data_IF_543406966539
#
_entry.id   IF_543406966539
#
_cell.length_a   1.000
_cell.length_b   1.000
_cell.length_c   1.000
_cell.angle_alpha   90.00
_cell.angle_beta   90.00
_cell.angle_gamma   90.00
#
_symmetry.space_group_name_H-M   'P 1'
#
loop_
_entity.id
_entity.type
_entity.pdbx_description
1 polymer ?
#
# COMPACT_ATOMS: atom_id res chain seq x y z
N UNK A 1 -14.75 20.93 26.93
CA UNK A 1 -14.39 19.76 27.04
C UNK A 1 -14.63 19.35 25.91
N UNK A 2 -15.65 19.12 24.98
CA UNK A 2 -15.79 18.39 23.87
C UNK A 2 -14.58 19.01 22.26
N UNK A 3 -14.25 20.47 22.92
CA UNK A 3 -13.18 20.51 21.73
C UNK A 3 -12.16 20.75 22.07
N UNK A 4 -11.72 20.05 23.35
CA UNK A 4 -10.60 19.70 23.78
C UNK A 4 -10.17 18.75 23.46
N UNK A 5 -10.98 17.72 23.82
CA UNK A 5 -11.16 16.04 23.53
C UNK A 5 -11.41 16.15 21.93
N UNK A 6 -11.99 17.24 21.14
CA UNK A 6 -11.44 16.85 19.52
C UNK A 6 -9.84 17.04 18.95
N UNK A 7 -9.59 18.16 20.02
CA UNK A 7 -7.55 18.23 19.38
C UNK A 7 -7.24 17.14 19.88
N UNK A 8 -7.54 16.49 21.06
CA UNK A 8 -6.73 15.32 21.30
C UNK A 8 -6.80 14.22 20.09
N UNK A 9 -8.18 14.21 19.82
CA UNK A 9 -8.21 12.64 19.44
C UNK A 9 -7.45 13.08 17.90
N UNK A 10 -7.74 14.54 17.21
CA UNK A 10 -7.33 15.16 15.35
C UNK A 10 -5.25 14.33 15.81
N UNK A 11 -5.45 15.18 17.13
CA UNK A 11 -3.57 15.22 17.02
C UNK A 11 -3.09 13.55 17.43
N UNK A 12 -3.71 12.67 17.96
CA UNK A 12 -3.49 11.29 17.95
C UNK A 12 -3.20 10.58 16.79
N UNK A 13 -4.41 10.87 15.84
CA UNK A 13 -4.54 10.49 14.13
C UNK A 13 -5.50 9.13 14.23
N UNK A 14 -6.44 9.09 15.03
CA UNK A 14 -6.84 7.73 15.67
C UNK A 14 -8.17 7.51 14.58
N UNK A 15 -8.42 6.71 13.87
CA UNK A 15 -9.80 6.65 13.07
C UNK A 15 -11.06 6.71 14.27
N UNK A 16 -11.64 7.81 13.57
CA UNK A 16 -12.79 7.96 14.40
C UNK A 16 -14.04 9.04 14.02
N UNK A 17 -15.51 8.74 14.35
CA UNK A 17 -16.56 9.44 13.35
C UNK A 17 -17.05 10.38 14.01
N UNK A 18 -15.94 10.95 13.33
CA UNK A 18 -16.99 12.56 13.75
C UNK A 18 -18.26 13.20 13.29
N UNK A 19 -18.87 11.95 12.53
CA UNK A 19 -20.60 12.31 12.10
C UNK A 19 -21.14 12.10 13.37
N UNK A 20 -21.19 10.97 14.26
CA UNK A 20 -21.18 10.54 15.57
C UNK A 20 -20.96 11.36 16.27
N UNK A 21 -20.04 11.60 16.62
CA UNK A 21 -19.79 12.37 17.84
C UNK A 21 -20.13 13.92 17.69
N UNK A 22 -20.89 14.62 16.78
CA UNK A 22 -21.92 15.84 16.94
C UNK A 22 -23.05 15.72 17.74
N UNK A 23 -23.44 14.38 17.84
CA UNK A 23 -24.64 14.29 18.72
C UNK A 23 -24.47 13.69 20.03
N UNK A 24 -22.75 13.68 20.66
CA UNK A 24 -22.75 13.38 21.33
C UNK A 24 -22.82 14.67 22.95
N UNK A 25 -23.53 14.51 23.69
CA UNK A 25 -23.74 15.28 24.71
C UNK A 25 -22.73 15.55 25.75
N UNK A 26 -22.36 16.85 25.94
CA UNK A 26 -21.61 17.52 26.78
C UNK A 26 -21.51 17.04 27.95
N UNK A 27 -22.49 16.58 28.70
CA UNK A 27 -22.92 16.21 30.39
C UNK A 27 -21.13 15.86 30.86
N UNK A 28 -21.83 15.17 32.10
CA UNK A 28 -20.39 14.27 32.80
C UNK A 28 -19.17 14.05 32.43
N UNK A 29 -18.07 14.25 32.41
CA UNK A 29 -16.99 13.71 31.69
C UNK A 29 -16.95 11.88 31.40
N UNK A 30 -17.59 11.47 32.35
CA UNK A 30 -17.43 10.06 32.37
C UNK A 30 -18.43 9.31 31.01
N UNK A 31 -19.76 10.12 31.37
CA UNK A 31 -20.54 9.54 30.37
C UNK A 31 -19.81 10.11 28.83
N UNK A 32 -19.35 11.11 28.95
CA UNK A 32 -18.53 11.65 27.34
C UNK A 32 -17.55 10.57 27.09
N UNK A 33 -16.91 10.50 28.08
CA UNK A 33 -15.81 9.30 27.53
C UNK A 33 -16.14 8.13 27.34
N UNK A 34 -17.02 7.14 27.78
CA UNK A 34 -18.47 6.17 27.40
C UNK A 34 -18.99 6.01 26.27
N UNK A 35 -19.74 7.64 25.64
CA UNK A 35 -19.85 7.49 24.61
C UNK A 35 -18.92 7.61 23.31
N UNK A 36 -17.93 8.59 23.66
CA UNK A 36 -17.15 8.92 22.82
C UNK A 36 -15.62 7.23 22.39
N UNK A 37 -15.41 6.29 23.14
CA UNK A 37 -15.22 5.62 23.20
C UNK A 37 -15.60 4.01 22.13
N UNK A 38 -17.08 4.55 22.47
CA UNK A 38 -17.59 3.66 21.05
C UNK A 38 -17.37 4.22 19.86
N UNK A 39 -17.05 5.33 19.08
CA UNK A 39 -16.92 6.12 17.96
C UNK A 39 -15.99 5.64 17.33
N UNK A 40 -14.27 4.85 18.44
CA UNK A 40 -13.41 4.48 17.42
C UNK A 40 -13.77 3.37 16.70
N UNK A 41 -13.07 3.16 15.38
CA UNK A 41 -13.72 2.58 14.54
C UNK A 41 -12.58 2.06 13.93
N UNK A 42 -11.50 1.56 14.39
CA UNK A 42 -9.95 0.56 14.01
C UNK A 42 -9.85 -0.70 14.32
N UNK A 43 -10.25 -1.51 12.64
CA UNK A 43 -9.93 -3.02 12.59
C UNK A 43 -8.80 -3.69 13.64
N UNK A 44 -7.90 -3.14 13.72
CA UNK A 44 -6.62 -3.61 14.13
C UNK A 44 -6.30 -2.75 15.60
N UNK A 45 -7.05 -2.09 16.40
CA UNK A 45 -6.79 -1.89 17.60
C UNK A 45 -8.36 -1.19 18.27
N UNK A 46 -8.63 -1.55 19.90
CA UNK A 46 -9.56 -1.23 20.70
C UNK A 46 -8.60 0.25 20.96
N UNK A 47 -9.13 1.42 20.66
CA UNK A 47 -9.04 2.90 21.17
C UNK A 47 -9.93 2.95 22.22
N UNK A 48 -9.21 2.64 23.47
CA UNK A 48 -10.30 4.14 24.65
C UNK A 48 -9.83 5.01 24.91
N UNK A 49 -10.28 6.06 25.53
CA UNK A 49 -9.94 7.20 26.52
C UNK A 49 -9.64 6.32 28.10
N UNK A 50 -8.76 6.32 28.52
CA UNK A 50 -8.64 6.37 30.25
C UNK A 50 -8.46 7.11 30.78
N UNK A 51 -8.91 7.49 32.27
CA UNK A 51 -8.70 8.13 33.18
C UNK A 51 -8.12 7.81 34.29
N UNK A 52 -6.45 8.41 34.59
CA UNK A 52 -5.88 7.66 35.63
C UNK A 52 -5.22 8.85 36.52
N UNK A 53 -5.08 8.33 37.73
CA UNK A 53 -3.99 9.56 38.36
C UNK A 53 -3.00 8.82 38.20
N UNK A 54 -1.71 9.84 37.81
CA UNK A 54 -0.14 9.03 37.77
C UNK A 54 0.21 9.88 38.39
N UNK A 55 1.37 9.10 39.17
CA UNK A 55 2.37 8.90 40.49
C UNK A 55 4.08 9.17 39.75
N UNK A 56 4.05 9.13 37.97
CA UNK A 56 5.25 8.65 37.78
C UNK A 56 5.04 9.14 36.23
N UNK A 57 5.93 10.38 35.87
CA UNK A 57 5.83 10.87 34.46
C UNK A 57 6.14 10.30 32.91
N UNK A 58 6.96 9.24 33.40
CA UNK A 58 7.75 8.38 32.50
C UNK A 58 6.57 7.44 31.57
N UNK A 59 5.65 7.33 32.45
CA UNK A 59 4.24 6.14 32.09
C UNK A 59 2.96 6.97 31.17
N UNK A 60 3.54 8.54 30.57
CA UNK A 60 2.31 9.29 30.38
C UNK A 60 2.72 8.95 28.81
N UNK A 61 1.87 9.29 27.86
CA UNK A 61 1.91 9.17 26.33
C UNK A 61 2.40 10.70 25.94
N UNK A 62 2.69 10.69 25.24
CA UNK A 62 3.16 12.54 24.17
C UNK A 62 1.69 13.02 24.17
N UNK A 63 0.90 12.84 24.24
CA UNK A 63 -0.61 13.79 24.63
C UNK A 63 -1.48 13.26 25.48
N UNK A 64 -1.99 13.64 26.20
CA UNK A 64 -2.46 13.92 27.15
C UNK A 64 -3.05 15.27 27.90
N UNK A 65 -4.96 14.64 28.20
CA UNK A 65 -5.10 16.41 28.83
C UNK A 65 -4.95 15.97 30.20
N UNK A 66 -4.88 17.00 30.82
CA UNK A 66 -4.84 16.92 32.47
C UNK A 66 -5.58 18.38 33.13
N UNK A 67 -6.44 17.93 34.16
CA UNK A 67 -6.83 19.40 34.44
C UNK A 67 -6.52 19.74 35.47
N UNK A 68 -5.97 21.00 35.16
CA UNK A 68 -5.21 21.85 36.27
C UNK A 68 -6.44 23.19 36.62
N UNK A 69 -6.80 23.69 37.63
CA UNK A 69 -7.68 24.41 38.70
C UNK A 69 -9.04 24.47 38.01
N UNK A 70 -9.52 23.65 37.48
CA UNK A 70 -10.96 23.18 37.05
C UNK A 70 -11.11 22.99 35.27
N UNK A 71 -9.63 23.50 34.89
CA UNK A 71 -9.98 23.45 33.36
C UNK A 71 -9.02 22.53 33.08
N UNK A 72 -9.36 21.50 31.88
CA UNK A 72 -8.83 20.85 30.80
C UNK A 72 -7.70 21.54 29.96
N UNK A 73 -6.57 21.01 30.11
CA UNK A 73 -5.76 21.12 29.09
C UNK A 73 -5.04 20.42 28.40
N UNK A 74 -4.66 20.71 26.97
CA UNK A 74 -4.12 19.95 26.16
C UNK A 74 -2.79 19.94 26.54
N UNK A 75 -1.70 18.72 26.87
CA UNK A 75 -0.19 18.72 26.89
C UNK A 75 0.08 17.74 26.28
N UNK A 76 1.08 18.55 25.51
CA UNK A 76 2.20 17.96 24.74
C UNK A 76 3.89 17.63 24.93
N UNK A 77 4.07 16.39 24.96
CA UNK A 77 5.68 16.18 24.76
C UNK A 77 6.22 16.67 23.74
N UNK A 78 7.46 17.80 23.91
CA UNK A 78 8.48 18.64 23.11
C UNK A 78 10.03 18.03 23.49
N UNK A 79 10.86 17.69 22.84
CA UNK A 79 12.47 17.82 23.62
C UNK A 79 12.23 17.12 25.26
N UNK A 80 11.70 15.99 25.56
CA UNK A 80 11.48 15.85 27.08
C UNK A 80 10.80 16.73 28.38
N UNK A 81 10.21 17.79 27.98
CA UNK A 81 9.02 18.65 28.96
C UNK A 81 7.58 18.64 27.74
N UNK A 82 6.97 18.84 28.89
CA UNK A 82 5.61 18.56 28.79
C UNK A 82 5.03 20.53 28.80
N UNK A 83 4.69 20.24 27.26
CA UNK A 83 3.66 22.03 27.10
C UNK A 83 2.77 21.83 26.81
N UNK A 84 1.93 22.80 27.89
CA UNK A 84 0.71 23.27 27.72
C UNK A 84 0.63 24.48 26.37
N UNK A 85 -0.47 23.78 25.38
CA UNK A 85 -0.63 24.61 24.55
C UNK A 85 -1.27 26.24 24.82
N UNK A 86 -0.25 27.24 24.00
CA UNK A 86 -0.39 28.17 24.91
C UNK A 86 1.25 28.97 26.12
N UNK A 87 1.42 28.20 26.79
CA UNK A 87 1.98 28.71 28.34
C UNK A 87 3.19 27.94 28.64
N UNK A 88 3.89 28.20 29.60
CA UNK A 88 5.27 28.01 29.64
C UNK A 88 5.53 26.69 29.75
N UNK A 89 6.98 25.70 30.30
CA UNK A 89 6.86 24.22 30.58
C UNK A 89 6.54 23.88 31.82
N UNK A 90 5.65 22.90 31.78
CA UNK A 90 5.30 22.20 33.54
C UNK A 90 6.52 22.18 34.20
N UNK A 91 6.56 22.62 35.31
CA UNK A 91 7.52 21.93 36.45
C UNK A 91 7.31 20.48 36.89
N UNK A 92 7.77 19.90 37.19
CA UNK A 92 8.18 18.09 37.44
C UNK A 92 6.60 17.93 38.83
N UNK A 93 6.89 19.15 39.93
CA UNK A 93 6.29 19.23 40.97
C UNK A 93 4.51 19.57 41.05
N UNK A 94 4.47 20.02 39.72
CA UNK A 94 3.14 20.63 39.62
C UNK A 94 1.78 19.16 39.07
N UNK A 95 2.45 18.35 38.61
CA UNK A 95 1.91 17.24 37.68
C UNK A 95 1.86 16.01 38.60
N UNK A 96 1.90 15.99 39.89
CA UNK A 96 1.90 14.68 41.20
C UNK A 96 0.24 14.88 41.60
N UNK A 97 -0.64 13.86 41.34
CA UNK A 97 -1.80 13.94 41.52
C UNK A 97 -3.03 14.57 40.68
N UNK A 98 -2.64 14.37 39.35
CA UNK A 98 -3.90 15.26 38.87
C UNK A 98 -4.48 14.42 37.97
N UNK A 99 -5.43 14.37 37.75
CA UNK A 99 -6.50 13.49 36.98
C UNK A 99 -6.32 14.16 35.40
N UNK A 100 -5.54 12.59 35.01
CA UNK A 100 -5.03 12.77 33.50
C UNK A 100 -6.23 11.48 32.42
N UNK A 101 -6.17 12.10 31.86
CA UNK A 101 -7.24 11.90 30.32
C UNK A 101 -6.07 11.05 29.27
N UNK A 102 -5.92 10.13 29.22
CA UNK A 102 -5.17 9.77 27.88
C UNK A 102 -5.82 8.74 27.07
N UNK A 103 -5.31 8.59 25.54
CA UNK A 103 -5.49 8.23 24.75
C UNK A 103 -4.86 5.94 24.84
N UNK A 104 -5.41 5.20 25.35
CA UNK A 104 -4.89 3.69 25.00
C UNK A 104 -5.20 3.05 23.93
N UNK A 105 -4.16 2.41 22.96
CA UNK A 105 -4.35 1.86 22.43
C UNK A 105 -3.97 0.36 22.41
N UNK A 106 -4.73 -0.50 22.22
CA UNK A 106 -4.35 -1.88 22.61
C UNK A 106 -4.73 -2.81 21.50
N UNK A 107 -3.92 -4.12 21.05
CA UNK A 107 -4.38 -4.35 19.77
C UNK A 107 -5.03 -5.57 20.01
N UNK A 108 -6.33 -5.50 19.01
CA UNK A 108 -7.40 -6.58 18.91
C UNK A 108 -7.07 -7.90 18.79
N UNK A 109 -7.41 -8.53 19.79
CA UNK A 109 -7.78 -10.40 19.74
C UNK A 109 -8.66 -10.73 18.46
N UNK A 110 -7.95 -10.69 17.29
CA UNK A 110 -8.90 -10.88 16.19
C UNK A 110 -8.55 -12.53 15.76
N UNK A 111 -9.47 -13.19 15.01
CA UNK A 111 -9.32 -14.60 14.51
C UNK A 111 -8.52 -14.49 13.62
N UNK A 112 -8.17 -15.57 13.00
CA UNK A 112 -7.63 -15.70 11.35
C UNK A 112 -8.30 -15.29 10.58
N UNK A 113 -9.39 -15.52 10.61
CA UNK A 113 -10.20 -15.06 9.37
C UNK A 113 -10.62 -13.64 9.36
N UNK A 114 -10.53 -12.99 10.68
CA UNK A 114 -10.87 -11.58 10.56
C UNK A 114 -9.64 -11.05 10.33
N UNK A 115 -8.58 -11.28 10.57
CA UNK A 115 -7.27 -10.55 10.43
C UNK A 115 -6.99 -10.89 8.76
N UNK A 116 -7.05 -11.78 7.89
CA UNK A 116 -7.40 -12.05 6.88
C UNK A 116 -8.23 -11.23 5.98
N UNK A 117 -9.49 -11.25 6.10
CA UNK A 117 -10.46 -10.08 6.01
C UNK A 117 -10.00 -8.71 6.16
N UNK A 118 -9.67 -8.14 6.97
CA UNK A 118 -8.93 -6.96 7.13
C UNK A 118 -8.17 -6.61 6.31
N UNK A 119 -6.65 -7.44 5.92
CA UNK A 119 -5.80 -7.23 4.76
C UNK A 119 -6.60 -7.23 3.65
N UNK A 120 -7.36 -7.67 3.07
CA UNK A 120 -7.99 -7.76 1.98
C UNK A 120 -9.24 -6.58 1.59
N UNK A 121 -9.69 -6.12 2.47
CA UNK A 121 -10.37 -4.63 2.71
C UNK A 121 -9.23 -3.67 2.09
N UNK A 122 -7.83 -3.80 2.85
CA UNK A 122 -7.01 -2.61 3.04
C UNK A 122 -6.79 -2.34 1.76
N UNK A 123 -6.84 -3.53 0.70
CA UNK A 123 -6.29 -3.95 -0.57
C UNK A 123 -6.49 -2.02 -1.85
N UNK A 124 -6.15 -1.21 -2.12
CA UNK A 124 -6.56 -0.23 -2.69
C UNK A 124 -7.16 0.00 -3.66
N UNK A 125 -8.59 0.21 -3.87
CA UNK A 125 -9.85 0.18 -5.16
C UNK A 125 -9.41 0.87 -6.15
N UNK A 126 -8.14 1.65 -5.64
CA UNK A 126 -7.69 2.67 -6.96
C UNK A 126 -7.31 2.19 -8.36
N UNK A 127 -6.69 0.53 -7.96
CA UNK A 127 -6.28 -0.21 -8.85
C UNK A 127 -7.24 -0.94 -9.66
N UNK A 128 -8.36 -0.95 -9.45
CA UNK A 128 -10.29 -0.97 -10.24
C UNK A 128 -9.76 -0.11 -12.06
N UNK A 129 -9.30 0.64 -11.79
CA UNK A 129 -9.32 2.12 -12.83
C UNK A 129 -8.09 1.36 -14.18
N UNK A 130 -7.07 -0.01 -13.94
CA UNK A 130 -6.21 -0.26 -14.23
C UNK A 130 -6.98 -1.14 -15.44
N UNK A 131 -8.42 -1.92 -14.69
CA UNK A 131 -8.86 -2.74 -15.56
C UNK A 131 -9.71 -1.76 -16.84
N UNK A 132 -10.20 -0.26 -16.58
CA UNK A 132 -10.59 0.63 -17.73
C UNK A 132 -9.62 0.94 -18.97
N UNK A 133 -8.30 0.50 -18.43
CA UNK A 133 -6.98 0.97 -18.94
C UNK A 133 -6.65 -0.39 -20.21
N UNK A 134 -7.48 -1.28 -19.94
CA UNK A 134 -6.52 -2.79 -20.09
C UNK A 134 -7.23 -2.75 -21.79
N UNK A 135 -8.00 -2.01 -22.52
CA UNK A 135 -8.17 -1.61 -23.72
C UNK A 135 -7.19 -1.12 -24.87
N UNK A 136 -6.36 0.01 -23.91
CA UNK A 136 -5.35 0.72 -25.00
C UNK A 136 -4.17 -0.22 -25.34
N UNK A 137 -4.10 -1.47 -24.41
CA UNK A 137 -3.08 -2.86 -24.76
C UNK A 137 -2.96 -2.83 -26.10
N UNK A 138 -4.61 -2.92 -26.71
CA UNK A 138 -4.69 -3.15 -28.19
C UNK A 138 -3.83 -2.40 -29.06
N UNK A 139 -3.74 -1.09 -28.30
CA UNK A 139 -3.17 0.22 -29.08
C UNK A 139 -2.12 -0.12 -30.88
N UNK A 140 -0.85 -0.97 -30.13
CA UNK A 140 0.05 -1.64 -30.98
C UNK A 140 -0.36 -2.56 -32.61
N UNK A 141 -1.56 -3.23 -32.03
CA UNK A 141 -2.38 -3.78 -32.82
C UNK A 141 -2.68 -3.47 -33.56
N UNK A 142 -3.39 -2.52 -33.37
CA UNK A 142 -4.90 -1.43 -34.37
C UNK A 142 -3.65 -0.80 -35.31
N UNK A 143 -2.71 -0.12 -34.68
CA UNK A 143 -1.76 0.27 -35.55
C UNK A 143 -1.01 -0.11 -36.15
N UNK A 144 -0.91 -1.21 -35.98
CA UNK A 144 -0.23 -2.22 -37.49
C UNK A 144 -1.26 -2.66 -38.02
N UNK A 145 -2.08 -2.97 -38.30
CA UNK A 145 -3.21 -3.48 -38.98
C UNK A 145 -3.70 -2.46 -39.59
N UNK A 146 -4.48 -0.60 -39.09
CA UNK A 146 -4.41 0.14 -39.97
C UNK A 146 -3.28 0.37 -40.58
N UNK A 147 -1.69 0.01 -40.60
CA UNK A 147 -0.86 0.40 -41.27
C UNK A 147 -0.82 -0.37 -42.38
N UNK A 148 -1.27 -1.52 -42.51
CA UNK A 148 -1.25 -3.22 -43.65
C UNK A 148 -2.55 -2.62 -44.35
N UNK A 149 -3.70 -1.92 -44.07
CA UNK A 149 -4.64 -1.45 -44.89
C UNK A 149 -4.82 -0.82 -45.76
N UNK A 150 -5.27 -0.51 -46.46
CA UNK A 150 -5.01 0.45 -47.94
C UNK A 150 -4.50 2.06 -47.99
N UNK A 151 -4.78 2.62 -46.56
CA UNK A 151 -4.51 4.22 -46.25
C UNK A 151 -3.28 4.42 -46.42
N UNK A 152 -2.49 3.75 -46.19
CA UNK A 152 -0.90 4.15 -46.69
C UNK A 152 -0.30 3.64 -47.69
N UNK A 153 -0.50 2.57 -48.52
CA UNK A 153 -0.46 2.80 -50.16
C UNK A 153 -1.28 3.53 -51.30
N UNK A 154 -2.45 4.32 -50.86
CA UNK A 154 -3.05 5.32 -51.37
C UNK A 154 -2.79 6.42 -51.08
N UNK A 155 -2.29 6.84 -49.58
CA UNK A 155 -2.53 8.38 -49.37
C UNK A 155 -0.70 8.83 -49.50
N UNK A 156 -1.00 10.19 -49.18
CA UNK A 156 0.30 10.93 -48.93
C UNK A 156 1.01 10.59 -47.53
N UNK A 157 2.38 10.88 -47.65
CA UNK A 157 3.08 10.93 -46.38
C UNK A 157 2.73 11.63 -45.16
N UNK A 158 2.13 12.72 -45.18
CA UNK A 158 0.65 13.24 -43.90
C UNK A 158 0.15 12.50 -43.16
N UNK A 159 -0.91 11.33 -44.20
CA UNK A 159 -1.41 10.72 -43.06
C UNK A 159 -0.79 9.48 -42.67
N UNK A 160 0.54 8.88 -42.58
CA UNK A 160 1.28 8.17 -42.16
C UNK A 160 1.52 9.16 -40.52
N UNK A 161 2.01 10.34 -40.71
CA UNK A 161 2.57 11.09 -39.72
C UNK A 161 1.26 11.70 -38.57
N UNK A 162 0.14 11.98 -39.06
CA UNK A 162 -0.94 12.37 -38.19
C UNK A 162 -1.50 11.08 -37.85
N UNK A 163 -1.55 9.97 -38.15
CA UNK A 163 -2.52 8.73 -37.35
C UNK A 163 -1.11 8.49 -36.30
N UNK A 164 0.15 8.35 -36.72
CA UNK A 164 0.89 8.17 -35.44
C UNK A 164 0.97 9.40 -34.34
N UNK A 165 1.27 10.43 -34.78
CA UNK A 165 0.73 11.48 -33.70
C UNK A 165 -0.65 10.97 -32.89
N UNK A 166 -1.37 10.44 -33.27
CA UNK A 166 -2.80 10.09 -32.88
C UNK A 166 -2.58 9.25 -31.69
N UNK A 167 -2.00 8.40 -32.39
CA UNK A 167 -1.56 6.81 -31.28
C UNK A 167 -0.90 7.59 -30.46
N UNK A 168 0.41 8.39 -30.58
CA UNK A 168 1.25 8.65 -29.68
C UNK A 168 1.01 9.65 -28.62
N UNK A 169 -0.53 10.33 -28.93
CA UNK A 169 -1.10 11.22 -27.72
C UNK A 169 -2.00 9.95 -27.00
N UNK A 170 -2.81 8.91 -27.17
CA UNK A 170 -3.50 7.53 -26.76
C UNK A 170 -2.27 7.09 -25.92
N UNK A 171 -1.33 6.73 -26.43
CA UNK A 171 -0.29 6.20 -25.21
C UNK A 171 0.37 6.86 -24.69
N UNK A 172 0.37 8.33 -24.73
CA UNK A 172 0.60 9.66 -23.89
C UNK A 172 -0.47 9.03 -22.68
N UNK A 173 -1.73 9.57 -22.61
CA UNK A 173 -3.03 9.76 -21.83
C UNK A 173 -2.99 8.56 -21.10
N UNK A 174 -2.73 7.12 -21.70
CA UNK A 174 -2.59 5.70 -21.06
C UNK A 174 -1.42 5.63 -20.08
N UNK A 175 -0.23 6.11 -20.58
CA UNK A 175 1.07 6.62 -19.51
C UNK A 175 0.75 7.16 -18.19
N UNK A 176 0.20 8.54 -18.42
CA UNK A 176 -0.16 9.46 -17.46
C UNK A 176 -1.25 9.30 -16.46
N UNK A 177 -2.36 8.21 -16.88
CA UNK A 177 -3.27 7.57 -15.75
C UNK A 177 -2.45 6.26 -15.16
N UNK A 178 -2.09 5.07 -15.88
CA UNK A 178 -1.47 4.41 -15.07
C UNK A 178 -0.43 4.70 -13.66
N UNK A 179 0.18 6.15 -14.28
CA UNK A 179 1.40 6.44 -13.61
C UNK A 179 0.54 7.42 -12.20
N UNK A 180 -0.32 7.96 -12.55
CA UNK A 180 -1.19 8.40 -11.51
C UNK A 180 -1.87 7.36 -10.43
N UNK A 181 -2.44 6.63 -11.03
CA UNK A 181 -2.96 5.29 -10.54
C UNK A 181 -1.79 4.53 -9.47
N UNK A 182 -0.78 4.25 -9.75
CA UNK A 182 0.60 3.58 -9.11
C UNK A 182 0.63 4.63 -8.22
N UNK A 183 1.09 6.08 -8.14
CA UNK A 183 1.07 6.60 -7.37
C UNK A 183 -0.01 6.74 -6.22
N UNK A 184 -1.22 6.63 -6.69
CA UNK A 184 -2.19 6.31 -5.39
C UNK A 184 -2.24 5.03 -4.96
N UNK A 185 -1.84 3.86 -5.73
CA UNK A 185 -1.75 2.66 -4.95
C UNK A 185 -0.71 2.55 -4.04
N UNK A 186 0.39 2.91 -4.22
CA UNK A 186 1.24 3.49 -3.30
C UNK A 186 1.75 4.25 -2.32
N UNK A 187 1.04 5.40 -2.32
CA UNK A 187 0.45 5.88 -1.22
C UNK A 187 -0.72 5.24 -0.18
N UNK A 188 -1.85 4.83 -0.43
CA UNK A 188 -2.47 4.00 0.12
C UNK A 188 -2.05 2.62 0.52
N UNK A 189 -0.81 2.17 0.28
CA UNK A 189 -0.08 0.57 0.57
C UNK A 189 0.55 1.31 2.21
N UNK A 190 1.61 2.22 1.61
CA UNK A 190 2.35 2.97 2.79
C UNK A 190 1.93 3.20 3.93
N UNK A 191 0.46 4.34 4.11
CA UNK A 191 -0.39 4.67 5.11
C UNK A 191 -0.89 3.09 5.81
N UNK A 192 -1.11 2.35 5.13
CA UNK A 192 -2.00 1.07 5.57
C UNK A 192 -1.10 -0.38 5.91
N UNK A 193 -0.08 -0.35 5.15
CA UNK A 193 1.15 -1.32 5.46
C UNK A 193 2.01 -1.00 7.19
N UNK A 194 1.93 0.57 7.83
CA UNK A 194 2.42 0.89 8.51
C UNK A 194 1.70 0.87 9.78
N UNK A 195 0.01 0.78 9.35
CA UNK A 195 -0.53 0.00 10.56
C UNK A 195 -0.76 -1.15 10.95
N UNK A 196 -0.35 -1.74 9.80
CA UNK A 196 -0.26 -3.36 9.70
C UNK A 196 1.07 -3.96 10.81
N UNK A 197 2.41 -2.66 10.33
CA UNK A 197 3.18 -3.50 11.16
C UNK A 197 3.24 -3.41 12.32
N UNK A 198 2.46 -1.95 12.76
CA UNK A 198 2.57 -1.42 13.99
C UNK A 198 1.87 -2.79 14.95
N UNK A 199 0.40 -3.35 14.49
CA UNK A 199 -0.12 -4.04 14.99
C UNK A 199 0.41 -5.32 15.26
N UNK A 200 1.10 -5.91 14.30
CA UNK A 200 2.28 -7.23 14.17
C UNK A 200 3.28 -6.91 15.05
N UNK A 201 4.03 -6.22 15.35
CA UNK A 201 5.29 -5.32 16.49
C UNK A 201 4.23 -5.89 17.79
N UNK A 202 3.49 -4.83 18.04
CA UNK A 202 2.42 -4.87 18.95
C UNK A 202 2.10 -6.05 20.05
N UNK A 203 1.75 -7.08 18.75
CA UNK A 203 1.17 -8.67 19.10
C UNK A 203 2.97 -9.28 19.26
N UNK A 204 4.08 -8.86 19.02
CA UNK A 204 5.30 -9.49 19.13
C UNK A 204 5.57 -9.46 20.92
N UNK A 205 5.59 -8.54 21.76
CA UNK A 205 5.36 -8.07 23.16
C UNK A 205 4.61 -9.23 23.62
N UNK A 206 3.53 -9.63 23.37
CA UNK A 206 2.93 -10.49 23.99
C UNK A 206 3.63 -12.56 23.87
N UNK A 207 4.11 -12.25 22.82
CA UNK A 207 4.64 -13.81 22.26
C UNK A 207 5.90 -13.71 22.59
N UNK A 208 6.39 -14.88 23.33
CA UNK A 208 7.87 -15.52 23.77
C UNK A 208 8.44 -16.25 22.44
N UNK A 209 8.03 -16.88 21.58
CA UNK A 209 8.54 -17.31 20.88
C UNK A 209 9.29 -16.50 19.77
N UNK A 210 10.90 -17.11 19.14
CA UNK A 210 11.22 -16.96 18.06
C UNK A 210 10.56 -17.12 16.98
N UNK A 211 9.79 -18.48 16.60
CA UNK A 211 8.90 -18.47 15.30
C UNK A 211 7.76 -17.38 15.21
N UNK A 212 7.30 -16.56 16.24
CA UNK A 212 6.57 -15.77 15.94
C UNK A 212 7.04 -14.85 15.11
N UNK A 213 8.44 -14.32 15.01
CA UNK A 213 8.80 -12.83 14.73
C UNK A 213 9.02 -13.08 12.86
N UNK A 214 9.05 -15.00 13.02
CA UNK A 214 9.49 -15.50 11.53
C UNK A 214 8.11 -15.50 10.43
N UNK A 215 6.97 -15.48 11.38
CA UNK A 215 5.34 -15.67 10.85
C UNK A 215 5.32 -14.32 10.51
N UNK A 216 5.64 -13.56 11.52
CA UNK A 216 5.11 -11.53 10.94
C UNK A 216 6.13 -11.47 10.47
N UNK A 217 7.27 -11.86 9.57
CA UNK A 217 7.83 -11.45 8.34
C UNK A 217 7.07 -11.71 7.27
N UNK A 218 6.85 -13.25 7.64
CA UNK A 218 6.17 -13.52 6.43
C UNK A 218 4.81 -13.33 5.79
N UNK A 219 3.60 -13.24 6.75
CA UNK A 219 2.75 -12.12 6.83
C UNK A 219 3.17 -10.79 6.17
N UNK A 220 4.22 -9.97 6.71
CA UNK A 220 4.11 -9.44 5.79
C UNK A 220 4.86 -9.16 3.91
N UNK A 221 5.89 -10.36 3.85
CA UNK A 221 6.17 -10.49 2.63
C UNK A 221 5.04 -11.08 1.72
N UNK A 222 4.43 -11.49 2.08
CA UNK A 222 3.13 -12.78 1.04
C UNK A 222 1.94 -10.85 1.34
N UNK A 223 2.02 -10.28 2.04
CA UNK A 223 0.86 -9.16 2.36
C UNK A 223 1.41 -8.31 0.78
N UNK A 224 2.73 -8.16 0.65
CA UNK A 224 3.00 -7.35 0.06
C UNK A 224 3.33 -7.62 -1.81
N UNK A 225 3.81 -8.75 -1.42
CA UNK A 225 3.12 -9.80 -2.88
C UNK A 225 1.94 -10.06 -3.59
N UNK A 226 0.88 -10.04 -2.92
CA UNK A 226 -0.54 -10.34 -2.73
C UNK A 226 -0.94 -8.76 -3.28
N UNK A 227 -0.81 -8.15 -2.68
CA UNK A 227 -1.33 -6.45 -3.26
C UNK A 227 -0.58 -6.30 -4.60
N UNK A 228 0.90 -6.29 -4.26
CA UNK A 228 1.16 -5.81 -5.89
C UNK A 228 0.99 -6.53 -7.18
N UNK A 229 1.12 -8.12 -6.96
CA UNK A 229 0.57 -8.86 -8.46
C UNK A 229 -0.54 -8.85 -8.36
N UNK A 230 -1.78 -8.52 -7.80
CA UNK A 230 -3.48 -8.89 -7.68
C UNK A 230 -3.79 -8.21 -8.61
N UNK A 231 -3.32 -6.72 -8.65
CA UNK A 231 -3.71 -5.72 -9.75
C UNK A 231 -3.01 -5.97 -10.97
N UNK A 232 -1.88 -6.33 -11.20
CA UNK A 232 -1.19 -6.77 -12.46
C UNK A 232 -1.88 -8.08 -13.14
N UNK A 233 -2.54 -8.94 -12.15
CA UNK A 233 -3.43 -10.20 -12.46
C UNK A 233 -4.70 -9.96 -13.20
N UNK A 234 -5.33 -9.26 -12.53
CA UNK A 234 -6.72 -8.93 -13.01
C UNK A 234 -6.28 -8.60 -14.38
N UNK A 235 -5.68 -7.19 -14.06
CA UNK A 235 -5.24 -6.35 -15.59
C UNK A 235 -4.92 -7.17 -17.01
N UNK A 236 -4.07 -8.66 -16.43
CA UNK A 236 -3.54 -9.17 -17.62
C UNK A 236 -4.61 -10.12 -18.24
N UNK A 237 -5.49 -10.73 -17.08
CA UNK A 237 -6.65 -11.29 -17.09
C UNK A 237 -7.69 -10.53 -17.92
N UNK A 238 -8.17 -9.28 -17.93
CA UNK A 238 -8.90 -8.42 -19.04
C UNK A 238 -8.55 -7.95 -19.96
N UNK A 239 -7.12 -8.08 -20.82
CA UNK A 239 -6.26 -8.04 -21.67
C UNK A 239 -6.45 -9.01 -22.30
N UNK A 240 -6.07 -10.11 -21.55
CA UNK A 240 -6.42 -11.69 -22.15
C UNK A 240 -7.79 -11.84 -22.84
N UNK A 241 -8.62 -11.30 -22.16
CA UNK A 241 -10.21 -11.61 -22.68
C UNK A 241 -10.77 -10.48 -23.57
N UNK A 242 -10.36 -9.33 -23.44
CA UNK A 242 -10.07 -8.34 -24.67
C UNK A 242 -9.65 -8.94 -26.03
N UNK A 243 -8.77 -9.19 -25.69
CA UNK A 243 -7.72 -9.87 -26.98
C UNK A 243 -8.06 -10.74 -28.08
N UNK A 244 -9.06 -11.96 -27.14
CA UNK A 244 -9.70 -12.96 -27.60
C UNK A 244 -10.87 -12.28 -28.37
N UNK A 245 -11.49 -11.43 -27.48
CA UNK A 245 -12.95 -11.28 -28.01
C UNK A 245 -12.11 -10.63 -29.77
N UNK A 246 -10.99 -9.91 -29.73
CA UNK A 246 -10.98 -9.28 -30.81
C UNK A 246 -10.63 -10.22 -31.74
N UNK A 247 -9.92 -11.31 -31.37
CA UNK A 247 -9.31 -12.28 -32.47
C UNK A 247 -10.21 -12.90 -32.87
N UNK A 248 -11.26 -13.20 -31.93
CA UNK A 248 -12.75 -13.87 -32.18
C UNK A 248 -13.08 -13.16 -33.52
N UNK A 249 -14.01 -11.86 -33.04
CA UNK A 249 -14.31 -10.89 -34.38
C UNK A 249 -13.51 -11.30 -35.79
N UNK A 250 -11.99 -11.03 -35.36
CA UNK A 250 -11.42 -10.82 -37.27
C UNK A 250 -11.84 -12.65 -37.66
N UNK A 251 -10.66 -13.34 -36.85
CA UNK A 251 -11.01 -15.14 -37.37
C UNK A 251 -12.19 -16.14 -37.85
N UNK A 252 -13.15 -15.63 -36.87
CA UNK A 252 -14.37 -15.81 -36.27
C UNK A 252 -13.91 -17.60 -35.92
N UNK A 253 -14.95 -18.40 -35.47
CA UNK A 253 -14.38 -19.99 -35.12
C UNK A 253 -13.40 -20.86 -35.16
N UNK A 254 -12.29 -20.51 -35.90
CA UNK A 254 -10.29 -20.55 -35.67
C UNK A 254 -10.19 -20.19 -34.78
N UNK A 255 -10.55 -19.18 -33.73
CA UNK A 255 -10.10 -18.77 -32.64
C UNK A 255 -9.85 -19.76 -32.12
N UNK A 256 -11.17 -21.19 -32.35
CA UNK A 256 -11.30 -21.77 -30.96
C UNK A 256 -10.24 -22.77 -30.28
N UNK A 257 -9.17 -22.97 -32.12
CA UNK A 257 -7.89 -23.92 -32.08
C UNK A 257 -6.82 -23.39 -30.82
N UNK A 258 -6.67 -21.65 -31.52
CA UNK A 258 -5.70 -20.82 -30.75
C UNK A 258 -6.32 -20.56 -29.18
N UNK A 259 -7.20 -20.69 -28.64
CA UNK A 259 -7.64 -20.84 -27.64
C UNK A 259 -7.07 -22.33 -26.32
N UNK A 260 -7.22 -23.09 -27.49
CA UNK A 260 -7.31 -24.63 -26.68
C UNK A 260 -5.72 -25.02 -26.45
N UNK A 261 -5.01 -24.51 -27.49
CA UNK A 261 -3.72 -24.22 -27.48
C UNK A 261 -3.23 -23.68 -26.38
N UNK A 262 -3.67 -22.45 -25.92
CA UNK A 262 -3.12 -21.40 -25.12
C UNK A 262 -3.57 -22.16 -23.72
N UNK A 263 -4.60 -22.70 -23.52
CA UNK A 263 -4.72 -22.97 -22.50
C UNK A 263 -4.04 -24.10 -21.63
N UNK A 264 -3.58 -25.44 -23.00
CA UNK A 264 -2.79 -26.45 -22.90
C UNK A 264 -1.52 -26.06 -22.13
N UNK A 265 -0.68 -25.34 -22.84
CA UNK A 265 0.21 -24.63 -22.52
C UNK A 265 0.29 -24.04 -21.03
N UNK A 266 -0.41 -23.18 -20.63
CA UNK A 266 -1.18 -22.27 -19.52
C UNK A 266 -1.17 -23.69 -18.33
N UNK A 267 -1.88 -24.52 -18.79
CA UNK A 267 -1.61 -25.61 -17.54
C UNK A 267 -0.68 -26.42 -17.45
N UNK A 268 -0.11 -26.55 -18.28
CA UNK A 268 1.30 -27.13 -18.16
C UNK A 268 2.57 -26.20 -17.69
N UNK A 269 2.60 -25.24 -17.76
CA UNK A 269 3.72 -24.13 -16.99
C UNK A 269 3.12 -24.36 -16.05
N UNK A 270 1.80 -24.03 -15.20
CA UNK A 270 1.23 -24.02 -13.68
C UNK A 270 1.78 -24.77 -13.09
N UNK A 271 1.81 -26.06 -13.62
CA UNK A 271 1.49 -27.61 -13.95
C UNK A 271 3.47 -27.61 -12.73
N UNK A 272 4.05 -27.29 -13.92
CA UNK A 272 5.88 -27.50 -13.74
C UNK A 272 5.80 -26.23 -12.47
N UNK A 273 5.29 -25.15 -12.58
CA UNK A 273 5.29 -23.85 -11.72
C UNK A 273 4.77 -24.34 -10.30
N UNK A 274 4.07 -25.28 -10.31
CA UNK A 274 3.59 -26.12 -8.88
C UNK A 274 4.41 -27.22 -8.44
N UNK A 275 4.85 -27.52 -9.56
CA UNK A 275 5.91 -28.28 -8.58
C UNK A 275 6.98 -28.20 -7.90
N UNK A 276 7.56 -26.72 -8.57
CA UNK A 276 8.93 -26.37 -8.01
C UNK A 276 8.27 -25.59 -6.86
N UNK A 277 7.23 -25.10 -6.53
CA UNK A 277 6.84 -24.12 -5.32
C UNK A 277 7.25 -25.00 -4.14
N UNK A 278 6.69 -26.05 -3.84
CA UNK A 278 7.43 -26.68 -2.76
C UNK A 278 8.89 -26.57 -2.38
N UNK A 279 10.04 -26.50 -3.38
CA UNK A 279 11.39 -26.58 -3.13
C UNK A 279 11.58 -24.79 -3.58
N UNK A 280 10.81 -23.57 -3.53
CA UNK A 280 10.82 -22.41 -3.38
C UNK A 280 10.61 -22.18 -2.42
N UNK A 281 9.36 -22.83 -1.34
CA UNK A 281 9.11 -22.54 -0.28
C UNK A 281 9.97 -22.88 1.29
N UNK A 282 10.48 -23.91 0.72
CA UNK A 282 11.31 -24.49 1.71
C UNK A 282 12.87 -23.83 0.99
N UNK A 283 13.48 -23.51 0.14
CA UNK A 283 14.33 -22.66 -0.10
C UNK A 283 14.10 -21.53 0.99
N UNK A 284 12.95 -20.70 0.52
CA UNK A 284 13.10 -19.23 1.40
C UNK A 284 12.70 -19.29 2.62
N UNK A 285 12.19 -20.68 3.59
CA UNK A 285 12.04 -20.93 4.77
C UNK A 285 13.68 -21.24 5.45
N UNK A 286 14.46 -21.46 4.82
CA UNK A 286 15.64 -21.89 5.04
C UNK A 286 16.80 -20.84 5.13
N UNK A 287 16.50 -19.85 4.31
CA UNK A 287 17.28 -18.36 3.96
C UNK A 287 16.54 -17.58 5.50
N UNK A 288 15.75 -17.65 6.05
CA UNK A 288 14.99 -16.62 6.96
C UNK A 288 15.01 -17.38 7.96
N UNK A 289 15.47 -18.28 8.40
CA UNK A 289 15.89 -19.16 9.02
C UNK A 289 17.64 -18.77 9.53
N UNK A 290 18.29 -18.73 8.81
CA UNK A 290 19.35 -18.96 8.96
C UNK A 290 19.71 -17.06 9.30
N UNK A 291 18.62 -16.49 8.59
CA UNK A 291 18.92 -15.01 8.75
C UNK A 291 18.28 -14.57 10.06
N UNK A 292 17.64 -15.15 10.73
CA UNK A 292 16.64 -15.24 12.28
C UNK A 292 17.90 -15.65 12.82
N UNK A 293 18.56 -16.87 12.88
CA UNK A 293 19.71 -17.44 13.53
C UNK A 293 20.96 -16.41 13.54
N UNK A 294 21.26 -15.80 12.56
CA UNK A 294 22.18 -14.85 12.44
C UNK A 294 22.03 -13.64 13.06
N UNK A 295 21.01 -12.94 13.83
CA UNK A 295 19.97 -11.92 14.09
C UNK A 295 20.39 -12.51 15.79
N UNK A 296 20.22 -13.46 15.77
CA UNK A 296 19.98 -13.75 17.44
C UNK A 296 21.17 -14.32 17.85
N UNK A 297 22.43 -14.74 17.07
CA UNK A 297 23.96 -14.82 17.42
C UNK A 297 24.11 -13.21 17.54
N UNK A 298 23.74 -12.16 16.66
CA UNK A 298 24.04 -10.95 17.26
C UNK A 298 23.24 -10.57 18.27
N UNK A 299 21.99 -10.75 18.14
CA UNK A 299 21.57 -10.52 19.99
C UNK A 299 21.89 -10.37 21.08
N UNK A 300 22.41 -11.61 21.13
CA UNK A 300 22.90 -12.01 22.00
C UNK A 300 23.69 -11.24 23.04
N UNK A 301 24.52 -9.99 22.59
CA UNK A 301 25.65 -9.32 22.92
C UNK A 301 24.94 -8.46 24.31
N UNK A 302 24.39 -8.88 25.41
CA UNK A 302 24.44 -8.01 26.55
C UNK A 302 23.65 -7.00 26.99
N UNK A 303 22.86 -6.24 25.89
CA UNK A 303 22.30 -5.67 26.14
C UNK A 303 21.16 -5.30 26.40
N UNK A 304 19.80 -6.32 25.94
CA UNK A 304 18.31 -5.86 25.81
C UNK A 304 17.53 -6.32 27.68
N UNK A 305 18.55 -6.27 28.56
CA UNK A 305 17.84 -5.18 29.84
C UNK A 305 17.40 -4.11 30.35
N UNK A 306 17.66 -3.08 29.33
CA UNK A 306 17.02 -2.11 29.62
C UNK A 306 16.64 -1.03 28.31
N UNK A 307 15.91 -2.23 27.43
CA UNK A 307 15.17 -1.28 26.38
C UNK A 307 13.97 -0.55 26.52
N UNK A 308 13.92 0.66 26.21
CA UNK A 308 12.73 1.17 26.08
C UNK A 308 12.20 0.97 25.42
N UNK A 309 10.88 0.35 24.92
CA UNK A 309 9.93 0.35 24.22
C UNK A 309 9.36 1.46 23.25
N UNK A 310 9.23 2.68 23.57
CA UNK A 310 9.27 3.77 22.90
C UNK A 310 10.07 4.01 22.05
N UNK A 311 10.98 4.08 22.88
CA UNK A 311 12.33 4.62 21.41
C UNK A 311 12.72 3.16 20.85
N UNK A 312 12.58 1.79 21.05
CA UNK A 312 12.59 0.91 19.96
C UNK A 312 11.18 0.78 18.80
N UNK A 313 10.61 1.17 19.43
CA UNK A 313 9.54 1.35 18.07
C UNK A 313 9.48 2.60 17.53
N UNK A 314 9.89 3.83 17.84
CA UNK A 314 9.91 4.73 17.00
C UNK A 314 10.61 4.77 16.11
N UNK A 315 12.49 3.34 16.55
CA UNK A 315 13.41 3.18 15.66
C UNK A 315 12.94 2.31 14.38
N UNK A 316 12.10 1.74 14.61
CA UNK A 316 11.55 0.31 14.05
C UNK A 316 10.82 0.98 12.82
N UNK A 317 9.59 2.29 13.29
CA UNK A 317 8.76 2.94 13.05
C UNK A 317 9.93 3.74 11.64
N UNK A 318 10.63 4.38 12.03
CA UNK A 318 11.78 4.88 11.56
C UNK A 318 12.54 3.76 10.23
N UNK A 319 12.63 2.96 10.90
CA UNK A 319 12.97 1.78 9.48
C UNK A 319 12.83 1.69 8.43
N UNK A 320 11.10 1.29 9.03
CA UNK A 320 10.02 0.84 7.95
C UNK A 320 9.79 1.73 7.15
N UNK A 321 9.92 3.21 7.48
CA UNK A 321 9.86 4.12 6.84
C UNK A 321 10.64 4.50 6.08
N UNK A 322 11.82 4.27 6.39
CA UNK A 322 13.02 4.23 5.42
C UNK A 322 13.22 2.81 4.18
N UNK A 323 13.23 2.25 4.47
CA UNK A 323 12.30 0.64 3.64
C UNK A 323 11.77 1.36 2.69
N UNK A 324 10.39 1.21 3.43
CA UNK A 324 9.37 1.60 2.23
C UNK A 324 9.22 3.24 1.74
N UNK A 325 10.18 3.91 1.78
CA UNK A 325 10.77 5.02 0.96
C UNK A 325 11.66 4.56 0.09
N UNK A 326 12.53 3.72 0.17
CA UNK A 326 13.27 3.23 -1.06
C UNK A 326 12.69 2.23 -1.85
N UNK A 327 11.44 1.39 -0.94
CA UNK A 327 11.05 0.63 -2.35
C UNK A 327 9.91 1.02 -3.22
N UNK A 328 9.46 2.62 -2.42
CA UNK A 328 8.40 3.24 -3.64
C UNK A 328 9.50 3.89 -4.47
N UNK A 329 10.97 4.36 -4.27
CA UNK A 329 11.76 4.77 -5.79
C UNK A 329 12.23 3.78 -6.50
N UNK A 330 12.45 2.69 -5.83
CA UNK A 330 12.80 1.21 -6.99
C UNK A 330 11.46 1.04 -7.79
N UNK A 331 10.17 1.02 -6.72
CA UNK A 331 9.23 0.12 -7.84
C UNK A 331 8.74 1.50 -9.00
N UNK A 332 8.78 2.64 -8.57
CA UNK A 332 8.39 3.89 -9.49
C UNK A 332 9.48 3.83 -10.73
N UNK A 333 10.62 3.49 -10.50
CA UNK A 333 12.00 3.76 -11.68
C UNK A 333 11.71 2.52 -12.22
N UNK A 334 11.52 1.19 -11.93
CA UNK A 334 10.88 -0.07 -12.54
C UNK A 334 9.97 0.11 -13.93
N UNK A 335 8.53 0.67 -12.76
CA UNK A 335 7.40 1.17 -13.99
C UNK A 335 7.93 2.06 -15.01
N UNK A 336 8.74 3.18 -14.82
CA UNK A 336 9.11 4.00 -15.90
C UNK A 336 9.74 3.49 -16.72
N UNK A 337 10.91 2.52 -16.30
CA UNK A 337 11.31 1.52 -17.01
C UNK A 337 10.76 0.68 -18.21
N UNK A 338 9.71 0.35 -17.55
CA UNK A 338 9.04 -0.82 -18.36
C UNK A 338 7.89 -0.37 -19.32
N UNK A 339 7.37 1.11 -18.99
CA UNK A 339 6.74 1.43 -19.96
C UNK A 339 7.74 2.77 -21.19
N UNK A 340 8.92 2.96 -20.69
CA UNK A 340 9.77 3.64 -21.33
C UNK A 340 10.14 2.48 -22.85
N UNK A 341 10.97 1.03 -21.87
CA UNK A 341 10.47 -0.23 -23.19
C UNK A 341 9.51 -0.36 -23.89
N UNK A 342 8.26 -0.25 -23.46
CA UNK A 342 7.11 -0.45 -24.32
C UNK A 342 7.34 0.80 -25.54
N UNK A 343 7.36 2.18 -24.81
CA UNK A 343 7.31 3.23 -25.94
C UNK A 343 8.40 2.66 -27.03
N UNK A 344 9.49 2.29 -26.74
CA UNK A 344 10.56 2.31 -27.10
C UNK A 344 10.14 1.24 -28.52
N UNK A 345 9.80 -0.07 -28.15
CA UNK A 345 9.07 -0.66 -28.88
C UNK A 345 7.90 -0.58 -29.92
N UNK A 346 7.25 0.37 -29.96
CA UNK A 346 6.20 1.21 -30.63
C UNK A 346 7.29 2.32 -31.87
N UNK A 347 8.20 3.22 -30.96
CA UNK A 347 9.31 4.24 -31.87
C UNK A 347 9.84 2.70 -32.55
N UNK A 348 10.09 1.94 -32.54
CA UNK A 348 10.76 0.92 -33.30
C UNK A 348 10.23 0.45 -34.56
N UNK A 349 8.50 0.19 -34.08
CA UNK A 349 8.00 -0.70 -35.35
C UNK A 349 7.68 0.62 -36.15
N UNK A 350 7.30 2.06 -35.99
CA UNK A 350 7.10 3.67 -36.47
C UNK A 350 8.49 3.52 -37.30
N UNK A 351 9.52 3.42 -37.07
CA UNK A 351 10.71 3.59 -37.90
C UNK A 351 10.83 2.63 -39.21
N UNK A 352 10.50 1.12 -38.56
CA UNK A 352 10.02 -0.09 -39.58
C UNK A 352 9.42 0.41 -40.75
N UNK A 353 8.07 1.22 -40.17
CA UNK A 353 7.00 1.22 -41.33
C UNK A 353 7.24 2.81 -42.02
N UNK A 354 8.13 3.53 -41.20
CA UNK A 354 8.73 4.58 -42.07
C UNK A 354 9.14 4.34 -43.96
N UNK A 355 10.54 3.20 -43.11
CA UNK A 355 11.18 2.40 -44.24
C UNK A 355 10.77 1.74 -45.16
N UNK A 356 10.16 0.52 -44.76
CA UNK A 356 8.82 -0.07 -45.79
C UNK A 356 7.83 0.98 -46.65
N UNK A 357 7.11 2.12 -45.89
CA UNK A 357 6.43 2.96 -46.61
C UNK A 357 7.27 3.46 -47.95
N UNK A 358 8.82 4.26 -47.51
CA UNK A 358 9.54 4.57 -48.57
C UNK A 358 10.88 3.43 -49.42
N UNK A 359 10.39 2.22 -49.25
CA UNK A 359 11.32 1.65 -50.15
C UNK A 359 9.69 0.98 -51.20
N UNK A 360 8.58 0.93 -50.81
CA UNK A 360 7.25 0.56 -51.29
C UNK A 360 6.99 1.48 -52.72
N UNK A 361 7.38 2.73 -51.98
CA UNK A 361 7.31 4.02 -53.00
C UNK A 361 8.44 4.05 -53.88
N UNK A 362 9.67 3.79 -53.93
CA UNK A 362 10.72 3.83 -54.61
C UNK A 362 10.53 2.56 -55.48
N UNK A 363 9.40 1.25 -55.27
CA UNK A 363 9.36 0.17 -56.32
C UNK A 363 8.22 0.15 -57.03
N UNK A 364 7.82 1.25 -56.89
CA UNK A 364 6.47 1.98 -57.64
C UNK A 364 6.64 3.03 -58.78
N UNK A 365 8.14 3.76 -58.33
CA UNK A 365 8.36 4.68 -59.29
C UNK A 365 9.47 3.84 -60.29
#
# INVERSE_FOLDING_TARGET
MKEILSSLIEQSGADFDWKAYKYVSEQTLEKTLSETNTLFLDPFFNISLHKNIFSQLRHLPDVFLVNIEKKWCLIHRSDDQFVIDGHSPLSQSKMNDLDIVYLEEVPKKLTTNDVIRTLLEYFPKVNGLLLLLSPFALIPAFYANLFNTRMIYNDVSYTLIFITLCFSMLWSVEFFVKKWVKLQHIKVVDEKSLKIEKYLFSLLSFSRLADNLIKTRQIESNRRIVWDNFASLITDVAVFIISYIAITMVIGFSSLYLLLFYVTVAGVLVWIRYKNYKAYLEHEASQQEMLTERISICSNAQQLRFYDFESSFSQFEQACQKIFHSDKRISRVNFNWDELVRYSSFLASFCLFLIMFYQSSILQN
#
